data_IF_164515973506
#
_entry.id   IF_164515973506
#
_cell.length_a   1.000
_cell.length_b   1.000
_cell.length_c   1.000
_cell.angle_alpha   90.00
_cell.angle_beta   90.00
_cell.angle_gamma   90.00
#
_symmetry.space_group_name_H-M   'P 1'
#
loop_
_entity.id
_entity.type
_entity.pdbx_description
1 polymer ?
#
# COMPACT_ATOMS: atom_id res chain seq x y z
N UNK A 1 -36.09 -0.37 -2.98
CA UNK A 1 -34.76 0.03 -2.45
C UNK A 1 -34.11 0.52 -3.87
N UNK A 2 -33.84 2.08 -3.89
CA UNK A 2 -32.76 2.36 -4.89
C UNK A 2 -31.22 1.94 -4.06
N UNK A 3 -30.55 1.06 -5.37
CA UNK A 3 -28.99 0.47 -5.32
C UNK A 3 -28.25 2.04 -5.05
N UNK A 4 -28.41 2.52 -3.96
CA UNK A 4 -27.12 3.69 -4.21
C UNK A 4 -25.89 3.14 -4.39
N UNK A 5 -25.65 3.53 -6.22
CA UNK A 5 -24.08 3.12 -6.72
C UNK A 5 -23.57 4.49 -5.67
N UNK A 6 -22.17 3.91 -5.63
CA UNK A 6 -20.99 5.06 -5.21
C UNK A 6 -20.52 5.09 -5.96
N UNK A 7 -20.15 6.83 -6.50
CA UNK A 7 -19.33 7.09 -7.76
C UNK A 7 -18.19 7.07 -7.10
N UNK A 8 -17.36 7.37 -6.22
CA UNK A 8 -16.09 7.41 -5.38
C UNK A 8 -15.72 6.91 -4.46
N UNK A 9 -15.14 6.21 -4.34
CA UNK A 9 -14.43 5.58 -2.32
C UNK A 9 -13.48 7.06 -2.01
N UNK A 10 -13.13 7.91 -2.62
CA UNK A 10 -12.06 9.24 -2.29
C UNK A 10 -12.76 10.10 -1.69
N UNK A 11 -12.19 10.88 -0.67
CA UNK A 11 -12.34 12.01 0.06
C UNK A 11 -11.65 13.09 -1.11
N UNK A 12 -12.98 13.74 -1.85
CA UNK A 12 -12.37 14.85 -2.94
C UNK A 12 -11.71 16.15 -2.44
N UNK A 13 -12.77 15.84 -0.73
CA UNK A 13 -12.10 17.22 -0.02
C UNK A 13 -10.55 17.67 0.45
N UNK A 14 -10.14 16.22 0.41
CA UNK A 14 -8.56 16.29 0.64
C UNK A 14 -7.40 15.63 -0.89
N UNK A 15 -8.24 16.73 -2.07
CA UNK A 15 -7.27 16.47 -2.83
C UNK A 15 -7.41 17.83 -3.15
N UNK A 16 -5.35 18.17 -4.08
CA UNK A 16 -4.78 17.30 -4.31
C UNK A 16 -4.13 16.72 -3.80
N UNK A 17 -3.55 15.09 -4.46
CA UNK A 17 -2.87 14.24 -3.62
C UNK A 17 -1.39 15.55 -3.23
N UNK A 18 -0.96 14.89 -2.01
CA UNK A 18 0.15 15.68 -1.34
C UNK A 18 1.56 15.07 -2.02
N UNK A 19 1.37 13.65 -2.88
CA UNK A 19 2.88 13.04 -3.20
C UNK A 19 3.30 13.37 -4.31
N UNK A 20 4.70 14.02 -4.51
CA UNK A 20 5.79 13.91 -5.57
C UNK A 20 5.53 13.97 -6.78
N UNK A 21 5.28 14.84 -7.54
CA UNK A 21 4.91 14.91 -9.02
C UNK A 21 5.80 13.83 -9.78
N UNK A 22 4.95 12.68 -10.78
CA UNK A 22 5.95 11.65 -11.18
C UNK A 22 5.93 10.78 -10.08
N UNK A 23 5.87 11.23 -9.16
CA UNK A 23 6.10 9.88 -7.91
C UNK A 23 5.35 8.04 -8.77
N UNK A 24 3.88 8.15 -9.29
CA UNK A 24 3.12 7.58 -9.26
C UNK A 24 2.10 6.76 -8.37
N UNK A 25 2.15 7.08 -7.47
CA UNK A 25 1.22 7.14 -5.87
C UNK A 25 0.08 7.20 -6.25
N UNK A 26 -0.36 8.67 -6.65
CA UNK A 26 -1.32 9.19 -7.27
C UNK A 26 -2.31 8.27 -8.11
N UNK A 27 -1.65 7.88 -9.12
CA UNK A 27 -2.25 7.46 -9.82
C UNK A 27 -2.74 5.68 -9.50
N UNK A 28 -1.91 5.23 -8.80
CA UNK A 28 -2.43 4.11 -8.21
C UNK A 28 -3.70 3.91 -7.29
N UNK A 29 -3.18 5.00 -6.43
CA UNK A 29 -4.91 5.32 -5.70
C UNK A 29 -6.05 5.56 -6.64
N UNK A 30 -6.08 6.48 -7.58
CA UNK A 30 -6.71 6.65 -8.43
C UNK A 30 -7.50 5.51 -8.79
N UNK A 31 -6.57 4.52 -9.20
CA UNK A 31 -6.86 2.89 -10.00
C UNK A 31 -7.63 2.12 -9.05
N UNK A 32 -6.90 2.34 -7.96
CA UNK A 32 -7.30 1.43 -6.66
C UNK A 32 -8.94 1.87 -6.73
N UNK A 33 -9.20 3.44 -6.46
CA UNK A 33 -10.64 4.18 -6.41
C UNK A 33 -11.63 3.68 -7.95
N UNK A 34 -11.25 3.37 -8.62
CA UNK A 34 -11.89 2.93 -10.37
C UNK A 34 -11.81 1.46 -9.56
N UNK A 35 -11.30 0.93 -9.65
CA UNK A 35 -11.67 -0.82 -8.86
C UNK A 35 -12.98 -0.85 -8.15
N UNK A 36 -12.14 -0.06 -7.54
CA UNK A 36 -13.77 -0.28 -6.02
C UNK A 36 -15.18 0.14 -6.51
N UNK A 37 -15.22 1.50 -7.09
CA UNK A 37 -16.24 2.16 -7.89
C UNK A 37 -16.79 0.64 -8.64
N UNK A 38 -16.09 -0.01 -9.88
CA UNK A 38 -16.13 -0.98 -10.31
C UNK A 38 -17.08 -2.25 -9.62
N UNK A 39 -16.57 -2.48 -8.91
CA UNK A 39 -16.77 -3.60 -7.86
C UNK A 39 -17.92 -3.33 -7.10
N UNK A 40 -18.31 -2.10 -6.47
CA UNK A 40 -19.60 -1.73 -5.84
C UNK A 40 -19.95 -2.14 -4.23
N UNK A 41 -18.36 -2.45 -3.77
CA UNK A 41 -18.23 -2.85 -2.70
C UNK A 41 -18.73 -1.88 -1.53
N UNK A 42 -19.78 -2.38 -0.20
CA UNK A 42 -20.39 -1.76 0.51
C UNK A 42 -18.82 -1.14 1.22
N UNK A 43 -18.69 0.58 1.45
CA UNK A 43 -17.49 0.97 2.28
C UNK A 43 -17.53 0.48 3.25
N UNK A 44 -18.39 0.44 4.12
CA UNK A 44 -18.39 -0.25 5.98
C UNK A 44 -17.37 -1.65 5.65
N UNK A 45 -17.28 -2.66 4.41
CA UNK A 45 -16.67 -3.73 4.59
C UNK A 45 -15.48 -3.91 3.97
N UNK A 46 -15.09 -2.65 3.45
CA UNK A 46 -13.84 -2.49 2.97
C UNK A 46 -12.68 -1.64 4.02
N UNK A 47 -11.60 -2.34 4.10
CA UNK A 47 -10.62 -2.02 5.38
C UNK A 47 -9.53 -1.59 4.56
N UNK A 48 -9.17 -0.59 4.34
CA UNK A 48 -7.32 -0.04 3.45
C UNK A 48 -6.44 -0.32 4.98
N UNK A 49 -5.42 -0.91 4.85
CA UNK A 49 -4.48 -1.23 5.91
C UNK A 49 -3.16 -0.67 5.37
N UNK A 50 -3.18 0.57 6.19
CA UNK A 50 -1.83 1.09 5.43
C UNK A 50 0.11 0.87 6.27
N UNK A 51 0.84 0.96 5.95
CA UNK A 51 2.00 0.87 6.31
C UNK A 51 2.60 1.97 6.31
N UNK A 52 3.56 2.58 6.51
CA UNK A 52 4.74 3.96 7.12
C UNK A 52 5.13 3.98 5.65
N UNK A 53 5.82 5.53 5.67
CA UNK A 53 6.05 6.47 4.21
C UNK A 53 5.17 7.00 3.70
N UNK A 54 5.45 7.17 2.52
CA UNK A 54 4.65 7.55 1.58
C UNK A 54 3.28 7.34 1.52
N UNK A 55 3.26 5.91 0.95
CA UNK A 55 2.22 4.81 0.67
C UNK A 55 1.16 4.93 2.27
N UNK A 56 1.99 4.91 3.06
CA UNK A 56 0.89 5.11 4.48
C UNK A 56 0.01 6.14 4.91
N UNK A 57 0.76 7.55 4.01
CA UNK A 57 -0.47 8.44 4.11
C UNK A 57 -1.68 7.92 3.28
N UNK A 58 -1.72 6.96 2.41
CA UNK A 58 -2.48 7.10 1.39
C UNK A 58 -4.04 6.78 1.70
N UNK A 59 -4.20 5.91 2.95
CA UNK A 59 -5.41 5.71 3.75
C UNK A 59 -6.61 6.91 3.93
N UNK A 60 -6.05 8.16 4.50
CA UNK A 60 -6.95 9.25 4.44
C UNK A 60 -7.85 9.61 3.31
N UNK A 61 -7.00 9.30 2.27
CA UNK A 61 -8.32 9.35 0.94
C UNK A 61 -9.29 8.91 0.62
N UNK A 62 -9.00 7.83 1.45
CA UNK A 62 -10.59 6.81 1.25
C UNK A 62 -11.28 7.05 2.38
N UNK A 63 -12.60 7.11 2.05
CA UNK A 63 -14.31 7.14 2.63
C UNK A 63 -14.90 5.88 3.15
N UNK A 64 -13.67 4.76 3.18
CA UNK A 64 -13.92 3.12 3.54
C UNK A 64 -12.98 3.16 5.16
N UNK A 65 -13.12 2.08 5.87
CA UNK A 65 -12.70 2.06 7.14
C UNK A 65 -10.95 1.58 6.61
N UNK A 66 -10.29 2.09 8.13
CA UNK A 66 -9.01 2.77 7.37
C UNK A 66 -8.10 2.08 8.61
N UNK A 67 -6.82 1.76 8.66
CA UNK A 67 -5.77 0.77 9.61
C UNK A 67 -4.40 1.65 9.21
N UNK A 68 -3.64 2.20 9.99
CA UNK A 68 -2.74 2.95 9.89
C UNK A 68 -2.12 1.89 11.02
N UNK A 69 -1.13 1.83 10.52
CA UNK A 69 0.11 0.27 11.24
C UNK A 69 1.50 0.84 11.42
N UNK A 70 2.29 0.22 11.94
CA UNK A 70 3.78 -0.11 12.34
C UNK A 70 4.19 -0.30 10.61
N UNK A 71 5.70 0.10 10.64
CA UNK A 71 6.48 -0.15 9.41
C UNK A 71 6.43 -1.59 9.20
N UNK A 72 6.13 -2.63 8.12
CA UNK A 72 6.35 -3.63 7.57
C UNK A 72 5.45 -4.56 8.44
N UNK A 73 4.43 -3.77 8.89
CA UNK A 73 3.74 -4.65 9.70
C UNK A 73 1.90 -4.54 9.34
N UNK A 74 2.01 -4.42 8.17
CA UNK A 74 0.24 -3.53 7.16
C UNK A 74 -0.17 -5.13 6.85
N UNK A 75 0.42 -6.54 6.60
CA UNK A 75 0.25 -7.77 6.09
C UNK A 75 -0.21 -8.43 7.83
N UNK A 76 0.36 -8.08 8.81
CA UNK A 76 -0.29 -8.94 9.71
C UNK A 76 -1.12 -8.35 10.11
N UNK A 77 -1.19 -6.78 9.95
CA UNK A 77 -2.95 -6.42 10.53
C UNK A 77 -3.73 -6.36 9.85
N UNK A 78 -3.57 -6.93 8.86
CA UNK A 78 -4.33 -7.25 7.74
C UNK A 78 -4.94 -8.87 8.25
N UNK A 79 -4.09 -9.46 8.28
CA UNK A 79 -4.62 -10.84 8.58
C UNK A 79 -4.84 -11.38 9.79
N UNK A 80 -4.47 -10.13 10.89
CA UNK A 80 -5.72 -10.50 11.81
C UNK A 80 -6.80 -9.83 11.83
N UNK A 81 -7.23 -8.73 10.87
CA UNK A 81 -8.37 -7.92 10.42
C UNK A 81 -9.28 -8.99 9.62
N UNK A 82 -8.28 -10.16 8.75
CA UNK A 82 -9.33 -10.88 7.87
C UNK A 82 -9.50 -11.68 9.15
N UNK A 83 -8.91 -12.09 9.71
CA UNK A 83 -9.08 -13.48 10.42
C UNK A 83 -10.52 -13.49 11.51
N UNK A 84 -10.85 -12.36 12.17
CA UNK A 84 -11.64 -11.39 13.05
C UNK A 84 -12.70 -11.66 12.24
N UNK A 85 -13.07 -11.21 10.96
CA UNK A 85 -13.82 -11.00 10.11
C UNK A 85 -13.95 -11.36 8.67
N UNK A 86 -13.85 -12.43 8.24
CA UNK A 86 -13.61 -13.04 6.94
C UNK A 86 -15.08 -12.45 5.60
N UNK A 87 -15.46 -11.84 6.50
CA UNK A 87 -16.34 -11.05 5.58
C UNK A 87 -16.27 -9.76 5.05
N UNK A 88 -14.79 -9.01 5.72
CA UNK A 88 -14.13 -7.46 5.24
C UNK A 88 -13.74 -7.75 3.91
N UNK A 89 -13.39 -6.94 3.06
CA UNK A 89 -12.30 -6.71 1.80
C UNK A 89 -11.31 -5.97 2.50
N UNK A 90 -10.27 -6.61 2.61
CA UNK A 90 -8.77 -5.95 3.58
C UNK A 90 -7.88 -5.94 2.20
N UNK A 91 -7.61 -4.36 2.16
CA UNK A 91 -6.22 -4.40 0.94
C UNK A 91 -5.16 -3.59 1.74
N UNK A 92 -4.22 -3.74 1.58
CA UNK A 92 -2.90 -3.73 2.01
C UNK A 92 -2.48 -2.51 1.40
N UNK A 93 -1.81 -1.49 1.64
CA UNK A 93 -1.29 -0.60 0.41
C UNK A 93 0.11 -0.30 1.29
N UNK A 94 1.14 -0.44 0.67
CA UNK A 94 2.72 -0.50 1.26
C UNK A 94 3.68 -0.26 0.10
N UNK A 95 4.68 0.51 0.55
CA UNK A 95 5.57 0.64 -0.05
C UNK A 95 6.87 -0.41 -0.18
N UNK A 96 7.97 -0.40 -1.30
CA UNK A 96 8.98 -1.41 -1.44
C UNK A 96 9.31 -1.62 -0.20
N UNK A 97 10.00 -0.45 0.65
CA UNK A 97 11.05 -0.40 1.51
C UNK A 97 9.73 -1.31 2.79
N UNK A 98 8.37 -1.21 3.21
CA UNK A 98 7.37 -2.01 4.08
C UNK A 98 7.40 -3.73 4.02
N UNK A 99 7.42 -3.63 2.62
CA UNK A 99 7.46 -5.08 1.89
C UNK A 99 8.79 -5.55 2.08
N UNK A 100 10.13 -5.04 2.19
CA UNK A 100 11.46 -5.38 2.34
C UNK A 100 11.55 -5.61 3.90
N UNK A 101 10.93 -4.87 4.96
CA UNK A 101 10.89 -5.02 6.47
C UNK A 101 9.98 -5.63 7.05
N UNK A 102 9.33 -6.10 6.27
CA UNK A 102 7.95 -7.07 6.56
C UNK A 102 7.94 -8.43 5.78
N UNK A 103 9.38 -8.64 5.32
CA UNK A 103 9.23 -9.74 3.96
C UNK A 103 8.31 -11.19 4.86
N UNK A 104 8.96 -11.15 5.88
CA UNK A 104 8.18 -12.59 6.48
C UNK A 104 7.39 -12.72 7.01
N UNK A 105 6.21 -11.28 7.09
CA UNK A 105 4.85 -11.19 7.30
C UNK A 105 4.36 -11.51 5.73
N UNK A 106 5.06 -11.20 4.81
CA UNK A 106 4.64 -10.97 3.32
C UNK A 106 4.55 -12.79 3.24
N UNK A 107 5.80 -13.34 3.25
CA UNK A 107 5.64 -14.93 2.88
C UNK A 107 5.12 -15.72 3.99
N UNK A 108 4.53 -15.26 5.11
CA UNK A 108 3.82 -16.03 6.12
C UNK A 108 2.45 -16.02 5.67
N UNK A 109 2.35 -14.94 4.99
CA UNK A 109 0.63 -14.32 4.78
C UNK A 109 0.20 -15.28 3.70
N UNK A 110 0.84 -15.22 2.92
CA UNK A 110 1.00 -16.05 1.19
C UNK A 110 1.30 -17.54 1.40
N UNK A 111 1.85 -17.87 2.17
CA UNK A 111 2.10 -19.56 2.48
C UNK A 111 0.56 -19.98 3.61
N UNK A 112 0.09 -19.05 3.83
CA UNK A 112 -1.55 -19.49 4.48
C UNK A 112 -3.02 -19.12 3.71
N UNK A 113 -2.42 -18.28 2.65
CA UNK A 113 -3.22 -18.33 1.94
C UNK A 113 -4.38 -17.19 2.49
N UNK A 114 -4.18 -16.32 3.06
CA UNK A 114 -4.76 -15.31 3.73
C UNK A 114 -5.32 -14.53 2.99
N UNK A 115 -6.51 -13.96 3.04
CA UNK A 115 -7.82 -13.83 1.83
C UNK A 115 -7.68 -12.23 2.26
N UNK A 116 -6.48 -11.85 1.69
CA UNK A 116 -5.87 -10.33 1.61
C UNK A 116 -5.43 -9.58 0.21
N UNK A 117 -5.95 -8.74 -0.45
CA UNK A 117 -5.42 -8.01 -1.47
C UNK A 117 -4.01 -7.18 -0.84
N UNK A 118 -3.11 -7.69 -1.67
CA UNK A 118 -1.68 -6.69 -1.20
C UNK A 118 -1.13 -5.35 -2.36
N UNK A 119 -1.31 -4.83 -2.35
CA UNK A 119 -0.82 -3.55 -3.37
C UNK A 119 0.75 -2.78 -2.89
N UNK A 120 1.84 -3.05 -3.87
CA UNK A 120 3.17 -2.55 -3.22
C UNK A 120 3.60 -1.43 -4.24
N UNK A 121 3.17 -0.12 -3.37
CA UNK A 121 3.81 0.88 -4.48
C UNK A 121 5.07 1.00 -4.80
N UNK A 122 6.05 0.22 -5.78
CA UNK A 122 7.18 -0.11 -5.77
C UNK A 122 7.60 1.20 -7.09
N UNK A 123 8.65 1.87 -5.75
CA UNK A 123 9.33 3.36 -6.39
C UNK A 123 11.08 3.06 -6.00
N UNK A 124 11.33 2.01 -5.65
CA UNK A 124 12.70 1.75 -5.72
C UNK A 124 13.24 2.55 -4.62
N UNK A 125 12.73 2.75 -3.82
CA UNK A 125 13.80 3.76 -2.36
C UNK A 125 12.93 3.87 -1.16
N UNK A 126 13.24 4.51 -0.50
CA UNK A 126 13.10 4.88 0.70
C UNK A 126 12.30 6.69 1.04
N UNK A 127 11.43 6.80 -0.12
CA UNK A 127 11.35 8.30 -0.57
C UNK A 127 10.81 9.89 0.74
N UNK A 128 10.01 9.04 1.50
CA UNK A 128 9.65 9.64 2.90
C UNK A 128 11.09 10.38 3.34
N UNK A 129 12.17 9.63 3.75
CA UNK A 129 13.37 9.79 4.55
C UNK A 129 14.36 10.10 3.93
N UNK A 130 14.23 11.01 2.66
CA UNK A 130 14.84 11.46 1.40
C UNK A 130 15.77 10.47 0.41
N UNK A 131 15.25 9.48 0.10
CA UNK A 131 15.38 8.92 -1.33
C UNK A 131 16.67 7.91 -1.15
N UNK A 132 16.60 7.19 0.37
CA UNK A 132 17.60 5.89 0.51
C UNK A 132 17.21 4.44 -0.02
N UNK A 133 17.85 3.68 -0.15
CA UNK A 133 18.10 2.52 -1.16
C UNK A 133 16.80 1.71 0.07
N UNK A 134 16.32 1.40 -1.05
CA UNK A 134 15.16 -0.34 -0.39
C UNK A 134 15.65 -1.36 -0.52
N UNK A 135 14.55 -2.39 -0.75
CA UNK A 135 15.48 -3.74 -1.21
C UNK A 135 14.96 -3.65 -2.50
N UNK A 136 14.26 -3.16 -3.21
CA UNK A 136 13.73 -3.37 -4.61
C UNK A 136 14.74 -2.41 -5.55
N UNK A 137 15.70 -1.46 -4.88
CA UNK A 137 16.40 -0.54 -5.27
C UNK A 137 17.33 -1.43 -6.33
N UNK A 138 17.29 -1.03 -7.78
CA UNK A 138 19.03 -1.96 -8.83
C UNK A 138 19.90 -1.81 -8.33
N UNK A 139 20.84 -2.80 -8.90
CA UNK A 139 21.83 -2.76 -8.38
C UNK A 139 22.77 -2.14 -8.77
N UNK A 140 23.80 -1.21 -8.67
CA UNK A 140 24.24 -0.02 -9.17
C UNK A 140 23.39 1.49 -9.14
N UNK A 141 22.19 1.30 -8.68
CA UNK A 141 21.49 2.79 -8.28
C UNK A 141 21.68 3.57 -7.48
N UNK A 142 21.80 4.71 -8.03
CA UNK A 142 22.37 5.70 -7.12
C UNK A 142 20.99 6.67 -6.37
N UNK A 143 21.74 6.66 -5.47
CA UNK A 143 20.25 7.33 -4.01
C UNK A 143 21.15 7.58 -3.47
N UNK A 144 20.26 8.66 -1.99
CA UNK A 144 21.17 9.50 -1.27
C UNK A 144 22.03 9.16 -0.51
N UNK A 145 22.14 7.77 0.01
CA UNK A 145 22.89 7.63 0.77
C UNK A 145 23.83 6.27 -0.01
N UNK A 146 23.79 6.12 -1.14
CA UNK A 146 24.23 4.66 -2.63
C UNK A 146 25.17 5.93 -3.10
N UNK A 147 25.84 6.79 -3.05
CA UNK A 147 26.11 8.03 -4.43
C UNK A 147 27.43 6.78 -4.95
N UNK A 148 27.63 5.99 -4.62
CA UNK A 148 28.61 5.10 -5.68
C UNK A 148 28.33 3.75 -6.29
N UNK A 149 25.93 3.88 -6.14
CA UNK A 149 25.55 2.75 -6.42
C UNK A 149 25.30 1.65 -5.31
N UNK A 150 24.09 1.39 -5.40
CA UNK A 150 23.87 0.14 -4.29
C UNK A 150 24.56 -1.12 -4.85
N UNK A 151 25.23 -1.95 -3.47
CA UNK A 151 26.28 -3.04 -3.88
C UNK A 151 25.20 -4.33 -3.83
N UNK A 152 23.74 -4.56 -3.13
CA UNK A 152 22.93 -5.29 -3.01
C UNK A 152 22.31 -5.93 -3.96
N UNK A 153 21.80 -6.94 -3.96
CA UNK A 153 21.06 -7.29 -5.38
C UNK A 153 19.64 -6.91 -4.71
N UNK A 154 19.14 -6.54 -5.89
CA UNK A 154 17.22 -6.09 -5.40
C UNK A 154 16.64 -7.56 -4.77
N UNK A 155 15.79 -7.10 -4.49
CA UNK A 155 14.70 -8.45 -4.08
C UNK A 155 13.73 -8.31 -5.04
N UNK A 156 13.35 -9.62 -5.55
CA UNK A 156 12.11 -9.86 -6.61
C UNK A 156 11.02 -9.87 -5.79
N UNK A 157 9.54 -9.19 -5.67
CA UNK A 157 8.47 -8.91 -4.82
C UNK A 157 7.58 -9.16 -5.53
N UNK A 158 7.41 -9.94 -6.55
CA UNK A 158 6.28 -10.48 -7.86
C UNK A 158 6.31 -11.93 -7.91
#
# INVERSE_FOLDING_TARGET
>A
MSETTNPTYLDEALLPYFFCPGCGHGMIIDQLNEALVRLQLDPHKVVIVTDIGCSGLADKYFTTNAFHGLHGRSVTYATGIKLADPGLKVIVLMGDGGCGIGGHHLINAARRNIGVTVIVFNNFNYGMTGGEPSVTTPASGLTSSTPFGQLEQPMDIC
#
